data_IF_258181710000
#
_entry.id   IF_258181710000
#
_cell.length_a   1.000
_cell.length_b   1.000
_cell.length_c   1.000
_cell.angle_alpha   90.00
_cell.angle_beta   90.00
_cell.angle_gamma   90.00
#
_symmetry.space_group_name_H-M   'P 1'
#
loop_
_entity.id
_entity.type
_entity.pdbx_description
1 polymer ?
#
# COMPACT_ATOMS: atom_id res chain seq x y z
N UNK A 1 -1.54 7.22 -5.02
CA UNK A 1 -2.03 6.84 -6.18
C UNK A 1 -1.04 5.95 -6.01
N UNK A 2 -1.19 5.08 -7.63
CA UNK A 2 -0.42 3.74 -7.22
C UNK A 2 -0.81 3.37 -8.92
N UNK A 3 0.39 2.84 -9.76
CA UNK A 3 -0.10 2.24 -11.16
C UNK A 3 0.39 0.68 -11.42
N UNK A 4 -0.45 0.03 -12.22
CA UNK A 4 -0.63 -1.34 -12.08
C UNK A 4 -1.02 -1.54 -13.41
N UNK A 5 0.15 -2.18 -14.51
CA UNK A 5 -0.69 -2.22 -16.04
C UNK A 5 -0.80 -1.03 -16.30
N UNK A 6 -1.94 -1.48 -17.09
CA UNK A 6 -3.00 -0.31 -17.53
C UNK A 6 -3.76 0.46 -17.09
N UNK A 7 -3.50 0.53 -15.55
CA UNK A 7 -4.98 1.42 -14.67
C UNK A 7 -3.90 1.77 -13.55
N UNK A 8 -4.57 3.28 -13.30
CA UNK A 8 -3.81 3.87 -12.23
C UNK A 8 -5.04 4.05 -11.09
N UNK A 9 -4.52 3.82 -9.41
CA UNK A 9 -5.28 3.47 -9.00
C UNK A 9 -4.79 4.96 -7.87
N UNK A 10 -6.38 5.54 -7.98
CA UNK A 10 -6.37 6.96 -6.94
C UNK A 10 -7.21 7.14 -5.88
N UNK A 11 -7.02 7.47 -5.06
CA UNK A 11 -7.42 7.58 -3.54
C UNK A 11 -7.68 9.23 -3.44
N UNK A 12 -9.34 9.47 -3.80
CA UNK A 12 -9.63 10.69 -3.68
C UNK A 12 -10.28 10.88 -2.35
N UNK A 13 -10.15 10.12 -1.30
CA UNK A 13 -10.44 11.03 -0.07
C UNK A 13 -11.90 10.51 0.48
N UNK A 14 -13.07 10.02 -0.74
CA UNK A 14 -14.32 9.44 -0.61
C UNK A 14 -14.03 8.00 -1.23
N UNK A 15 -13.46 7.98 -1.79
CA UNK A 15 -13.26 6.88 -3.13
C UNK A 15 -12.04 6.08 -3.35
N UNK A 16 -11.54 5.42 -4.07
CA UNK A 16 -10.78 4.59 -4.53
C UNK A 16 -11.12 4.42 -5.93
N UNK A 17 -10.45 5.93 -6.78
CA UNK A 17 -11.17 5.78 -8.42
C UNK A 17 -9.50 4.59 -9.17
N UNK A 18 -10.54 4.01 -10.19
CA UNK A 18 -9.89 3.13 -11.05
C UNK A 18 -9.88 3.80 -12.50
N UNK A 19 -8.81 4.51 -13.21
CA UNK A 19 -8.61 5.13 -13.68
C UNK A 19 -7.74 4.01 -15.20
N UNK A 20 -8.53 3.81 -16.25
CA UNK A 20 -7.44 3.49 -17.78
C UNK A 20 -6.77 4.41 -17.88
N UNK A 21 -5.57 4.16 -18.07
CA UNK A 21 -4.37 4.88 -19.02
C UNK A 21 -3.71 4.03 -19.70
N UNK A 22 -4.24 3.35 -20.42
CA UNK A 22 -3.86 3.13 -21.44
C UNK A 22 -3.38 3.97 -22.84
N UNK A 23 -4.73 4.72 -23.25
CA UNK A 23 -4.00 6.50 -23.76
C UNK A 23 -3.70 7.38 -22.87
N UNK A 24 -2.46 7.77 -23.16
CA UNK A 24 -2.00 8.90 -22.06
C UNK A 24 -2.60 10.10 -22.31
N UNK A 25 -3.39 10.45 -23.94
CA UNK A 25 -3.78 11.79 -24.03
C UNK A 25 -5.57 11.77 -23.73
N UNK A 26 -5.73 10.60 -23.48
CA UNK A 26 -7.70 10.51 -22.96
C UNK A 26 -7.50 9.51 -22.17
N UNK A 27 -7.27 9.47 -20.96
CA UNK A 27 -7.41 8.49 -19.42
C UNK A 27 -8.84 9.00 -19.40
N UNK A 28 -9.88 7.87 -19.11
CA UNK A 28 -11.05 7.40 -18.67
C UNK A 28 -11.41 6.89 -16.85
N UNK A 29 -11.92 7.15 -16.57
CA UNK A 29 -12.49 6.21 -15.09
C UNK A 29 -13.28 4.86 -15.66
N UNK A 30 -12.78 3.56 -15.33
CA UNK A 30 -13.12 2.32 -15.59
C UNK A 30 -13.95 1.93 -14.68
N UNK A 31 -13.43 2.56 -13.26
CA UNK A 31 -14.49 2.15 -11.95
C UNK A 31 -14.23 2.82 -10.67
N UNK A 32 -14.88 2.72 -9.85
CA UNK A 32 -14.72 3.10 -8.50
C UNK A 32 -14.92 2.70 -7.33
N UNK A 33 -14.71 2.45 -6.05
CA UNK A 33 -15.26 2.03 -4.79
C UNK A 33 -15.00 2.85 -3.86
N UNK A 34 -16.53 2.87 -3.05
CA UNK A 34 -16.78 4.08 -2.35
C UNK A 34 -15.39 3.63 -0.83
N UNK A 35 -15.17 4.37 -0.17
CA UNK A 35 -14.32 4.33 1.14
C UNK A 35 -13.14 5.01 1.11
N UNK A 36 -13.33 5.96 2.53
CA UNK A 36 -12.46 7.15 2.53
C UNK A 36 -10.74 6.44 2.24
N UNK A 37 -10.26 5.61 1.36
CA UNK A 37 -8.87 5.86 0.78
C UNK A 37 -8.10 6.58 1.22
N UNK A 38 -7.06 6.44 2.16
CA UNK A 38 -5.73 7.24 2.38
C UNK A 38 -4.47 6.89 1.48
N UNK A 39 -4.51 5.73 1.22
CA UNK A 39 -3.46 4.85 0.84
C UNK A 39 -3.58 3.85 0.00
N UNK A 40 -3.15 4.10 -1.20
CA UNK A 40 -3.15 2.73 -2.16
C UNK A 40 -1.73 1.90 -2.60
N UNK A 41 -1.62 0.92 -2.62
CA UNK A 41 -0.75 0.20 -3.57
C UNK A 41 -1.65 -1.14 -4.58
N UNK A 42 -0.90 -1.28 -5.75
CA UNK A 42 -1.56 -2.37 -6.22
C UNK A 42 -0.51 -3.08 -7.02
N UNK A 43 -0.73 -4.85 -6.89
CA UNK A 43 0.39 -5.44 -8.01
C UNK A 43 -0.63 -6.78 -8.90
N UNK A 44 -0.38 -6.26 -9.78
CA UNK A 44 -1.91 -6.86 -11.12
C UNK A 44 -2.92 -6.50 -10.90
N UNK A 45 -3.76 -7.14 -10.45
CA UNK A 45 -5.08 -7.05 -10.27
C UNK A 45 -5.60 -7.07 -8.36
N UNK A 46 -4.54 -7.12 -7.94
CA UNK A 46 -4.12 -7.54 -6.55
C UNK A 46 -4.17 -5.78 -5.87
N UNK A 47 -5.13 -4.98 -5.39
CA UNK A 47 -4.85 -3.68 -4.24
C UNK A 47 -5.39 -3.97 -3.29
N UNK A 48 -4.41 -2.95 -2.75
CA UNK A 48 -4.41 -2.47 -1.24
C UNK A 48 -4.69 -1.24 -1.17
N UNK A 49 -5.58 -0.94 -0.38
CA UNK A 49 -5.79 0.16 0.04
C UNK A 49 -5.87 0.27 1.89
N UNK A 50 -5.80 1.24 2.66
CA UNK A 50 -5.82 2.03 3.56
C UNK A 50 -7.05 2.52 3.76
N UNK A 51 -8.11 2.39 4.66
CA UNK A 51 -9.66 3.04 4.37
C UNK A 51 -9.59 2.91 6.41
N UNK A 52 -8.77 4.19 7.01
CA UNK A 52 -9.54 4.08 8.66
C UNK A 52 -7.89 3.41 9.00
N UNK A 53 -8.65 2.73 9.94
CA UNK A 53 -7.43 1.70 10.46
C UNK A 53 -7.58 0.36 10.34
N UNK A 54 -8.15 0.12 8.78
CA UNK A 54 -8.14 -1.13 7.88
C UNK A 54 -7.10 -0.30 6.96
N UNK A 55 -6.49 -2.01 6.56
CA UNK A 55 -5.73 -2.72 5.40
C UNK A 55 -7.12 -3.08 4.47
N UNK A 56 -7.81 -2.76 3.59
CA UNK A 56 -8.52 -3.51 2.62
C UNK A 56 -7.59 -4.33 1.54
N UNK A 57 -8.41 -5.71 1.13
CA UNK A 57 -7.21 -6.16 0.05
C UNK A 57 -8.62 -6.50 -0.88
N UNK A 58 -8.24 -6.18 -2.09
CA UNK A 58 -9.60 -6.02 -2.83
C UNK A 58 -8.88 -6.90 -4.60
N UNK A 59 -9.90 -7.43 -5.39
CA UNK A 59 -9.53 -7.90 -6.60
C UNK A 59 -10.29 -6.67 -7.42
N UNK A 60 -9.42 -6.52 -8.56
CA UNK A 60 -9.69 -5.45 -9.22
C UNK A 60 -9.75 -5.93 -10.37
N UNK A 61 -9.52 -7.17 -11.02
CA UNK A 61 -9.53 -8.02 -12.26
C UNK A 61 -10.80 -7.18 -13.39
N UNK A 62 -12.20 -6.97 -12.75
CA UNK A 62 -13.32 -6.31 -13.29
C UNK A 62 -13.12 -4.73 -12.19
N UNK A 63 -12.34 -4.20 -13.29
CA UNK A 63 -12.09 -2.55 -13.15
C UNK A 63 -13.42 -1.79 -12.65
N UNK A 64 -14.96 -2.29 -13.14
CA UNK A 64 -15.88 -1.56 -12.79
C UNK A 64 -16.64 -1.90 -11.96
N UNK A 65 -16.15 -3.23 -11.49
CA UNK A 65 -16.68 -3.48 -10.20
C UNK A 65 -15.34 -4.29 -9.42
N UNK A 66 -14.93 -3.70 -8.35
CA UNK A 66 -13.80 -4.36 -7.55
C UNK A 66 -14.40 -5.01 -6.65
N UNK A 67 -14.07 -6.55 -5.82
CA UNK A 67 -14.11 -6.92 -5.16
C UNK A 67 -13.91 -7.23 -3.31
N UNK A 68 -13.99 -6.85 -2.62
CA UNK A 68 -13.03 -6.60 -1.57
C UNK A 68 -12.94 -8.14 -0.52
N UNK A 69 -11.81 -8.70 -0.88
CA UNK A 69 -11.51 -9.82 -0.73
C UNK A 69 -11.01 -10.47 0.73
N UNK A 70 -10.70 -9.19 1.80
CA UNK A 70 -10.17 -9.45 3.13
C UNK A 70 -9.87 -8.04 3.79
N UNK A 71 -9.77 -8.10 5.08
CA UNK A 71 -9.67 -7.04 5.82
C UNK A 71 -8.73 -7.21 6.82
N UNK A 72 -7.83 -6.00 7.48
CA UNK A 72 -6.80 -6.62 8.73
C UNK A 72 -6.90 -4.93 9.30
N UNK A 73 -6.10 -5.29 10.40
CA UNK A 73 -5.14 -3.78 10.70
C UNK A 73 -4.17 -3.33 10.10
N UNK A 74 -4.43 -1.85 9.77
CA UNK A 74 -3.46 -1.59 8.76
C UNK A 74 -2.38 -0.92 9.84
N UNK A 75 -2.33 -0.90 11.35
CA UNK A 75 -1.27 -1.05 12.07
C UNK A 75 -1.01 0.30 12.12
N UNK A 76 -1.87 1.07 12.14
CA UNK A 76 -1.92 2.95 12.05
C UNK A 76 -1.35 3.58 10.56
N UNK A 77 -0.69 2.80 9.61
CA UNK A 77 0.18 3.09 8.67
C UNK A 77 -0.23 4.07 7.98
N UNK A 78 0.62 5.29 7.30
CA UNK A 78 0.49 6.03 6.72
C UNK A 78 0.58 5.61 5.08
N UNK A 79 1.33 5.26 4.90
CA UNK A 79 1.93 4.70 3.49
C UNK A 79 1.54 3.09 3.39
N UNK A 80 2.16 2.90 2.22
CA UNK A 80 1.59 1.54 2.11
C UNK A 80 2.66 1.42 0.59
N UNK A 81 3.20 -0.39 0.64
CA UNK A 81 3.83 -0.63 -0.63
C UNK A 81 3.76 -2.31 -0.63
N UNK A 82 3.34 -2.92 -1.99
CA UNK A 82 3.32 -4.07 -2.19
C UNK A 82 3.97 -4.74 -3.57
N UNK A 83 4.70 -5.94 -3.30
CA UNK A 83 5.45 -6.55 -3.61
C UNK A 83 4.90 -8.11 -4.02
N UNK A 84 4.21 -8.82 -5.01
CA UNK A 84 4.10 -9.87 -5.16
C UNK A 84 2.46 -10.04 -4.26
N UNK A 85 2.74 -10.62 -2.98
CA UNK A 85 1.51 -11.47 -1.68
C UNK A 85 1.94 -10.55 -0.83
N UNK A 86 3.25 -9.75 -0.25
CA UNK A 86 3.44 -8.79 0.51
C UNK A 86 3.28 -7.49 0.52
N UNK A 87 2.74 -6.94 1.39
CA UNK A 87 2.72 -5.66 1.94
C UNK A 87 3.11 -4.67 3.12
N UNK A 88 3.60 -3.77 2.67
CA UNK A 88 4.62 -2.91 3.40
C UNK A 88 3.70 -2.01 3.82
N UNK A 89 3.61 -1.63 5.42
CA UNK A 89 2.82 -0.93 6.09
C UNK A 89 3.65 0.31 6.66
N UNK A 90 4.02 1.17 6.58
CA UNK A 90 4.50 2.50 7.46
C UNK A 90 3.97 3.01 8.37
N UNK A 91 4.11 2.90 9.48
CA UNK A 91 3.41 3.22 10.93
C UNK A 91 4.71 4.56 10.97
N UNK A 92 3.64 6.00 11.21
CA UNK A 92 4.40 6.86 11.46
C UNK A 92 4.50 6.87 13.20
N UNK A 93 6.17 7.37 12.99
CA UNK A 93 6.49 7.69 14.57
C UNK A 93 6.65 8.85 14.99
N UNK A 94 6.49 9.14 16.39
CA UNK A 94 6.65 10.41 16.87
C UNK A 94 8.22 10.62 17.33
N UNK A 95 8.58 9.46 17.74
CA UNK A 95 10.13 9.40 18.51
C UNK A 95 11.01 8.13 17.77
N UNK A 96 12.02 8.50 17.52
CA UNK A 96 12.90 6.84 17.43
C UNK A 96 13.10 5.54 18.20
N UNK A 97 12.22 5.75 19.13
CA UNK A 97 11.79 4.29 19.86
C UNK A 97 10.63 4.37 20.05
N UNK A 98 9.66 4.42 19.17
CA UNK A 98 8.46 3.59 19.35
C UNK A 98 8.27 2.52 19.04
N UNK A 99 7.74 1.33 19.55
CA UNK A 99 8.15 -0.07 18.95
C UNK A 99 6.41 -0.37 17.97
N UNK A 100 5.70 0.70 18.33
CA UNK A 100 4.79 0.06 17.19
C UNK A 100 5.15 0.94 15.73
N UNK A 101 5.99 1.35 15.55
CA UNK A 101 6.25 2.47 14.37
C UNK A 101 7.66 1.35 13.72
N UNK A 102 8.02 2.24 12.29
CA UNK A 102 8.08 1.65 11.16
C UNK A 102 7.90 1.06 10.38
N UNK A 103 7.99 -0.13 9.89
CA UNK A 103 7.85 -1.15 8.36
C UNK A 103 6.65 -2.08 9.14
N UNK A 104 5.82 -2.02 9.03
CA UNK A 104 5.84 -3.31 8.97
C UNK A 104 5.46 -4.49 7.51
N UNK A 105 6.18 -5.88 7.56
CA UNK A 105 6.14 -6.42 6.59
C UNK A 105 4.93 -7.73 7.15
N UNK A 106 4.18 -7.51 5.84
CA UNK A 106 3.11 -8.69 6.00
C UNK A 106 2.69 -9.58 4.50
N UNK A 107 2.75 -10.92 4.57
CA UNK A 107 2.48 -11.75 3.80
C UNK A 107 0.94 -11.74 3.78
N UNK A 108 0.04 -11.54 2.95
CA UNK A 108 -1.16 -11.22 2.50
C UNK A 108 -1.76 -12.67 0.98
N UNK A 109 -0.80 -13.38 0.70
CA UNK A 109 -1.23 -14.57 0.12
C UNK A 109 -2.46 -15.52 0.17
N UNK A 110 -2.55 -15.38 1.62
CA UNK A 110 -4.58 -15.06 2.05
C UNK A 110 -4.94 -13.96 2.60
N UNK A 111 -5.96 -13.24 1.42
CA UNK A 111 -6.83 -12.11 1.90
C UNK A 111 -7.07 -12.37 3.20
N UNK A 112 -7.67 -13.43 3.46
CA UNK A 112 -8.90 -13.07 4.80
C UNK A 112 -8.53 -13.67 6.03
N UNK A 113 -7.15 -14.09 5.68
CA UNK A 113 -5.39 -14.56 6.52
C UNK A 113 -4.54 -13.72 6.42
N UNK A 114 -4.46 -12.60 6.45
CA UNK A 114 -3.04 -11.56 6.01
C UNK A 114 -1.69 -11.77 7.66
N UNK A 115 -0.98 -12.48 7.72
CA UNK A 115 0.42 -12.52 8.54
C UNK A 115 1.87 -11.92 8.78
N UNK A 116 1.54 -11.06 9.85
CA UNK A 116 2.79 -10.44 9.53
C UNK A 116 4.24 -11.32 9.91
N UNK A 117 4.81 -10.70 9.15
CA UNK A 117 6.30 -11.66 8.79
C UNK A 117 7.57 -10.70 9.85
N UNK A 118 7.75 -9.55 9.70
CA UNK A 118 8.50 -8.61 10.21
C UNK A 118 7.96 -7.23 10.62
N UNK A 119 9.07 -6.53 11.47
CA UNK A 119 8.72 -4.98 11.60
C UNK A 119 10.37 -4.75 11.31
N UNK A 120 10.42 -3.26 10.36
CA UNK A 120 11.70 -3.20 10.74
C UNK A 120 11.71 -1.44 11.00
N UNK A 121 12.22 -1.54 12.61
CA UNK A 121 12.35 0.06 12.73
C UNK A 121 13.41 1.22 11.62
N UNK A 122 12.67 2.36 11.66
CA UNK A 122 13.08 2.88 10.33
C UNK A 122 13.16 4.38 11.64
N UNK A 123 14.26 5.11 11.59
CA UNK A 123 14.65 6.28 12.70
C UNK A 123 13.78 7.22 12.02
N UNK A 124 12.52 7.58 12.89
CA UNK A 124 11.97 8.99 12.63
C UNK A 124 10.73 8.90 11.79
N UNK A 125 9.79 9.71 11.28
CA UNK A 125 8.61 9.76 10.59
C UNK A 125 9.29 9.40 9.65
N UNK A 126 8.32 7.73 8.66
CA UNK A 126 8.44 7.63 7.57
C UNK A 126 7.45 8.71 7.22
N UNK A 127 8.09 9.15 5.53
CA UNK A 127 7.64 9.86 4.53
C UNK A 127 7.07 9.24 3.44
N UNK A 128 8.11 8.57 2.79
CA UNK A 128 7.46 7.78 1.73
C UNK A 128 7.81 6.12 1.67
N UNK A 129 7.41 5.41 1.29
CA UNK A 129 7.64 3.93 0.76
C UNK A 129 7.66 3.51 -0.53
N UNK A 130 8.64 3.24 -1.09
CA UNK A 130 8.61 1.94 -2.14
C UNK A 130 9.39 0.89 -2.44
N UNK A 131 9.15 -0.43 -3.15
CA UNK A 131 9.41 -1.65 -3.15
C UNK A 131 9.96 -1.46 -4.36
N UNK A 132 10.93 -2.34 -4.95
CA UNK A 132 11.50 -2.91 -5.76
C UNK A 132 11.66 -4.25 -6.18
N UNK A 133 12.01 -4.56 -6.49
CA UNK A 133 13.38 -6.04 -6.50
C UNK A 133 14.02 -6.11 -6.13
N UNK A 134 13.73 -6.95 -4.33
CA UNK A 134 14.87 -6.93 -3.60
C UNK A 134 15.27 -6.21 -2.59
N UNK A 135 14.60 -4.61 -2.79
CA UNK A 135 14.59 -3.38 -2.03
C UNK A 135 14.00 -3.10 -1.19
N UNK A 136 13.34 -2.38 -0.27
CA UNK A 136 12.63 -1.41 0.57
C UNK A 136 12.90 -0.50 0.29
N UNK A 137 12.48 1.25 0.05
CA UNK A 137 13.32 2.19 0.23
C UNK A 137 12.33 2.92 0.92
N UNK A 138 12.84 3.38 2.09
CA UNK A 138 12.07 4.28 3.27
C UNK A 138 12.65 5.66 3.39
N UNK A 139 12.15 7.05 3.35
CA UNK A 139 12.30 8.16 3.62
C UNK A 139 12.17 8.66 4.67
N UNK A 140 12.84 9.16 5.45
CA UNK A 140 12.59 9.61 6.90
C UNK A 140 12.71 11.84 6.94
N UNK A 141 11.97 11.54 7.84
CA UNK A 141 12.07 12.80 8.51
C UNK A 141 13.60 13.33 8.86
N UNK A 142 14.54 12.41 8.55
CA UNK A 142 15.81 12.58 9.46
C UNK A 142 17.06 13.16 8.03
N UNK A 143 16.03 13.01 6.77
CA UNK A 143 16.41 13.62 5.37
C UNK A 143 17.50 11.78 4.96
N UNK A 144 17.16 11.26 5.61
CA UNK A 144 18.06 9.77 5.00
C UNK A 144 16.90 9.15 4.16
N UNK A 145 17.15 8.39 3.76
CA UNK A 145 16.67 7.00 2.82
C UNK A 145 17.38 6.06 3.50
N UNK A 146 16.90 5.04 3.86
CA UNK A 146 16.59 3.71 4.30
C UNK A 146 16.57 2.76 3.31
N UNK A 147 17.80 2.29 2.50
CA UNK A 147 17.65 0.83 1.77
C UNK A 147 17.44 0.04 2.32
N UNK A 148 16.95 -1.18 2.69
CA UNK A 148 16.30 -2.17 3.47
C UNK A 148 16.45 -3.53 2.23
N UNK A 149 17.20 -4.73 2.07
CA UNK A 149 17.45 -5.44 1.59
C UNK A 149 16.37 -6.65 2.10
N UNK A 150 15.68 -7.64 1.09
CA UNK A 150 14.47 -7.77 0.95
C UNK A 150 15.03 -9.39 1.05
N UNK A 151 16.43 -9.85 0.80
CA UNK A 151 16.51 -11.31 0.57
C UNK A 151 16.19 -11.72 2.11
N UNK A 152 16.35 -13.47 2.07
CA UNK A 152 16.10 -14.15 3.54
C UNK A 152 16.95 -14.00 3.88
#
# INVERSE_FOLDING_TARGET
MNVSGRYAYVAVGTALVIVDVSNPSSPFVAGSLTGAATAVAAVGTRVYTIVGSQLQILDASNPAAPVLLGTTSSRNAQYIAAAGTQVYLASPSGSHYDPNAGVHILDASVPTNVVAVTQIIVPGTVRGLTVNTGFLHASDSAALLDVIDLAP
#
